data_IF_890036880349
#
_entry.id   IF_890036880349
#
_cell.length_a   1.000
_cell.length_b   1.000
_cell.length_c   1.000
_cell.angle_alpha   90.00
_cell.angle_beta   90.00
_cell.angle_gamma   90.00
#
_symmetry.space_group_name_H-M   'P 1'
#
loop_
_entity.id
_entity.type
_entity.pdbx_description
1 polymer ?
#
# COMPACT_ATOMS: atom_id res chain seq x y z
N UNK A 1 10.48 -1.75 9.93
CA UNK A 1 10.52 -2.49 10.85
C UNK A 1 10.22 -1.66 12.25
N UNK A 2 8.88 -2.28 13.34
CA UNK A 2 8.65 -0.87 13.91
C UNK A 2 9.41 -0.89 15.21
N UNK A 3 10.30 0.21 15.71
CA UNK A 3 10.87 -0.05 17.37
C UNK A 3 9.89 0.21 18.26
N UNK A 4 10.43 -0.22 19.64
CA UNK A 4 9.50 -0.21 20.82
C UNK A 4 10.44 0.51 22.25
N UNK A 5 9.71 1.92 22.43
CA UNK A 5 10.82 2.02 23.73
C UNK A 5 9.85 2.87 24.58
N UNK A 6 10.08 2.61 25.97
CA UNK A 6 8.99 2.76 26.96
C UNK A 6 7.24 3.11 26.71
N UNK A 7 6.70 2.16 25.56
CA UNK A 7 5.55 1.64 25.40
C UNK A 7 5.14 2.93 24.06
N UNK A 8 6.63 3.59 23.51
CA UNK A 8 5.99 4.27 22.21
C UNK A 8 6.65 3.44 21.07
N UNK A 9 6.08 3.65 19.90
CA UNK A 9 6.15 2.76 18.81
C UNK A 9 6.97 4.06 17.65
N UNK A 10 8.22 3.73 17.42
CA UNK A 10 8.67 4.81 15.65
C UNK A 10 8.94 3.48 15.10
N UNK A 11 8.04 3.57 13.28
CA UNK A 11 8.49 3.32 12.48
C UNK A 11 8.90 4.05 11.25
N UNK A 12 9.33 3.87 9.85
CA UNK A 12 9.70 4.02 9.38
C UNK A 12 9.20 3.44 7.67
N UNK A 13 8.79 3.95 6.67
CA UNK A 13 9.49 3.62 5.02
C UNK A 13 9.94 4.50 4.19
N UNK A 14 10.39 3.62 3.12
CA UNK A 14 11.12 4.46 2.40
C UNK A 14 10.85 3.98 0.52
N UNK A 15 10.52 4.94 0.21
CA UNK A 15 10.92 4.68 -1.26
C UNK A 15 11.87 5.20 -2.40
N UNK A 16 12.79 4.46 -3.50
CA UNK A 16 13.34 5.51 -4.20
C UNK A 16 12.49 6.27 -5.09
N UNK A 17 13.31 7.33 -5.23
CA UNK A 17 12.24 8.61 -5.78
C UNK A 17 13.47 9.71 -6.25
N UNK A 18 13.44 9.74 -8.10
CA UNK A 18 13.92 10.95 -8.18
C UNK A 18 12.83 11.94 -8.71
N UNK A 19 11.87 12.34 -7.90
CA UNK A 19 11.22 13.43 -8.44
C UNK A 19 11.32 14.34 -7.05
N UNK A 20 11.24 15.57 -7.19
CA UNK A 20 11.18 16.42 -6.57
C UNK A 20 10.59 16.62 -6.10
N UNK A 21 10.05 16.97 -4.51
CA UNK A 21 8.90 17.13 -3.80
C UNK A 21 8.76 18.40 -3.09
N UNK A 22 7.93 19.16 -2.58
CA UNK A 22 8.24 19.92 -1.81
C UNK A 22 7.40 19.97 -0.79
N UNK A 23 8.06 20.08 0.59
CA UNK A 23 7.32 20.35 1.87
C UNK A 23 6.15 20.49 2.19
N UNK A 24 5.68 21.19 0.98
CA UNK A 24 4.00 21.86 0.76
C UNK A 24 3.48 20.98 0.10
N UNK A 25 4.24 19.99 -0.91
CA UNK A 25 2.96 19.33 -2.02
C UNK A 25 2.73 18.17 -0.32
N UNK A 26 4.27 17.74 -0.04
CA UNK A 26 4.32 16.30 0.97
C UNK A 26 2.53 16.95 2.06
N UNK A 27 2.48 17.81 2.32
CA UNK A 27 1.37 18.09 3.51
C UNK A 27 0.34 17.67 3.09
N UNK A 28 0.24 18.19 2.36
CA UNK A 28 -1.34 18.35 1.14
C UNK A 28 -1.51 17.28 0.09
N UNK A 29 -0.67 16.52 -0.11
CA UNK A 29 -0.88 15.10 -0.52
C UNK A 29 -0.85 14.37 0.19
N UNK A 30 -0.55 14.53 1.61
CA UNK A 30 -0.82 13.64 2.68
C UNK A 30 -2.57 13.39 2.83
N UNK A 31 -2.94 14.37 2.87
CA UNK A 31 -4.55 14.39 3.24
C UNK A 31 -5.13 14.09 2.39
N UNK A 32 -4.69 14.86 1.02
CA UNK A 32 -5.28 14.18 -0.68
C UNK A 32 -5.15 12.20 -0.50
N UNK A 33 -4.54 12.05 -0.27
CA UNK A 33 -4.63 10.41 -0.82
C UNK A 33 -4.83 9.64 0.07
N UNK A 34 -4.93 9.95 1.71
CA UNK A 34 -5.35 9.02 2.96
C UNK A 34 -6.99 8.64 2.88
N UNK A 35 -7.96 9.51 2.33
CA UNK A 35 -8.80 9.30 2.10
C UNK A 35 -9.24 8.16 0.64
N UNK A 36 -8.46 8.10 -0.26
CA UNK A 36 -8.20 7.48 -1.43
C UNK A 36 -7.73 6.04 -1.17
N UNK A 37 -6.80 6.14 -0.75
CA UNK A 37 -5.97 4.62 -0.12
C UNK A 37 -6.94 4.59 0.41
N UNK A 38 -7.73 4.79 1.29
CA UNK A 38 -8.66 4.23 2.23
C UNK A 38 -10.01 3.89 1.83
N UNK A 39 -10.08 4.30 0.50
CA UNK A 39 -11.68 4.14 0.13
C UNK A 39 -12.80 5.11 0.32
N UNK A 40 -12.24 6.04 0.53
CA UNK A 40 -13.38 6.74 1.55
C UNK A 40 -13.64 6.10 3.09
N UNK A 41 -13.13 5.53 3.92
CA UNK A 41 -13.38 4.91 5.11
C UNK A 41 -12.59 6.23 6.24
N UNK A 42 -11.58 6.34 5.75
CA UNK A 42 -11.04 7.32 5.80
C UNK A 42 -11.42 9.07 5.61
N UNK A 43 -11.74 9.88 6.48
CA UNK A 43 -12.00 11.39 6.00
C UNK A 43 -11.20 11.98 7.08
N UNK A 44 -11.22 13.25 5.52
CA UNK A 44 -10.02 14.43 6.65
C UNK A 44 -11.10 15.72 6.74
N UNK A 45 -10.76 15.95 8.34
CA UNK A 45 -11.62 17.61 8.78
C UNK A 45 -10.15 18.72 9.45
N UNK A 46 -9.85 19.18 8.80
CA UNK A 46 -9.02 20.24 8.84
C UNK A 46 -7.70 19.56 9.25
N UNK A 47 -7.18 19.66 10.52
CA UNK A 47 -5.91 18.44 10.37
C UNK A 47 -5.66 17.22 11.73
N UNK A 48 -7.13 17.02 11.34
CA UNK A 48 -7.74 15.18 12.12
C UNK A 48 -8.54 14.12 11.02
N UNK A 49 -8.03 13.28 11.12
CA UNK A 49 -8.66 12.06 10.49
C UNK A 49 -9.60 11.21 11.21
N UNK A 50 -10.99 11.02 10.78
CA UNK A 50 -11.47 10.62 11.04
C UNK A 50 -12.35 9.24 10.49
N UNK A 51 -12.31 8.03 11.10
CA UNK A 51 -13.24 7.05 10.66
C UNK A 51 -15.10 6.96 10.89
N UNK A 52 -15.15 7.45 9.88
CA UNK A 52 -16.83 7.63 10.28
C UNK A 52 -17.07 9.15 11.10
N UNK A 53 -17.32 8.96 12.16
CA UNK A 53 -17.90 9.88 13.34
C UNK A 53 -16.71 9.80 14.06
N UNK A 54 -15.61 9.00 14.47
CA UNK A 54 -14.64 8.89 15.37
C UNK A 54 -12.77 9.43 14.89
N UNK A 55 -12.71 10.31 15.28
CA UNK A 55 -11.81 10.83 15.21
C UNK A 55 -10.49 9.74 15.71
N UNK A 56 -9.46 9.62 14.58
CA UNK A 56 -8.40 8.53 14.79
C UNK A 56 -6.87 9.32 15.56
N UNK A 57 -7.28 10.06 14.35
CA UNK A 57 -5.95 10.87 14.51
C UNK A 57 -6.12 12.28 14.71
N UNK A 58 -5.66 12.94 15.59
CA UNK A 58 -5.77 14.62 15.40
C UNK A 58 -4.09 14.97 15.18
N UNK A 59 -3.98 15.97 14.87
CA UNK A 59 -2.52 16.78 14.14
C UNK A 59 -2.11 17.84 14.15
N UNK A 60 -1.45 18.67 15.13
CA UNK A 60 -0.93 19.81 15.46
C UNK A 60 -0.67 20.49 14.55
N UNK A 61 -0.48 21.99 14.47
CA UNK A 61 0.33 22.91 13.46
C UNK A 61 1.78 21.81 12.80
N UNK A 62 1.32 21.84 11.48
CA UNK A 62 2.09 21.64 10.46
C UNK A 62 3.50 22.39 10.54
N UNK A 63 4.67 21.32 10.92
CA UNK A 63 6.11 22.09 10.40
C UNK A 63 6.37 21.59 9.01
N UNK A 64 6.63 22.74 8.30
CA UNK A 64 7.10 22.67 6.76
C UNK A 64 8.33 22.91 6.66
N UNK A 65 8.98 22.43 5.96
CA UNK A 65 10.55 22.86 5.49
C UNK A 65 10.28 22.77 3.97
N UNK A 66 11.72 23.27 2.92
CA UNK A 66 11.69 23.02 2.19
C UNK A 66 11.06 21.91 1.24
N UNK A 67 11.61 20.55 1.66
CA UNK A 67 11.13 19.10 1.54
C UNK A 67 10.92 18.22 2.19
N UNK A 68 10.05 18.85 3.56
CA UNK A 68 10.01 17.85 4.46
C UNK A 68 8.43 18.89 5.09
N UNK A 69 7.53 17.88 5.48
CA UNK A 69 6.65 18.37 6.65
C UNK A 69 7.06 17.19 7.96
N UNK A 70 6.93 17.93 9.18
CA UNK A 70 5.91 17.53 10.16
C UNK A 70 4.78 17.77 11.10
N UNK A 71 4.01 16.34 11.01
CA UNK A 71 2.61 16.89 11.53
C UNK A 71 3.04 15.97 13.04
N UNK A 72 3.09 17.30 14.31
CA UNK A 72 3.04 16.73 15.63
C UNK A 72 1.46 15.71 15.98
N UNK A 73 1.67 14.92 16.48
CA UNK A 73 0.30 13.76 17.46
C UNK A 73 -0.22 14.30 18.16
N UNK A 74 -1.20 15.31 18.03
CA UNK A 74 -2.10 15.64 19.63
C UNK A 74 -2.99 14.21 20.29
N UNK A 75 -3.84 13.44 19.07
CA UNK A 75 -4.89 13.04 20.12
C UNK A 75 -5.22 12.13 19.02
N UNK A 76 -6.24 11.61 19.11
CA UNK A 76 -7.06 10.40 18.89
C UNK A 76 -7.75 9.43 19.05
N UNK A 77 -8.56 8.23 18.39
CA UNK A 77 -9.16 7.41 19.30
C UNK A 77 -8.07 6.02 19.31
N UNK A 78 -6.92 6.40 18.55
CA UNK A 78 -6.02 5.18 18.14
C UNK A 78 -4.39 5.56 19.15
N UNK A 79 -4.81 6.96 19.75
CA UNK A 79 -3.53 7.64 20.42
C UNK A 79 -3.75 7.07 22.04
N UNK A 80 -2.70 6.41 22.59
CA UNK A 80 -2.86 6.81 24.10
C UNK A 80 -2.54 7.26 24.62
N UNK A 81 -1.29 8.25 24.26
CA UNK A 81 -1.39 9.38 25.09
C UNK A 81 -0.79 10.26 24.17
N UNK A 82 -0.92 11.40 24.13
CA UNK A 82 -0.19 13.14 23.47
C UNK A 82 1.10 13.11 22.78
N UNK A 83 1.79 12.98 21.93
CA UNK A 83 2.89 13.29 21.75
C UNK A 83 3.46 12.11 20.42
N UNK A 84 4.85 12.45 19.88
CA UNK A 84 4.88 11.64 18.81
C UNK A 84 4.42 12.27 17.70
N UNK A 85 5.14 12.36 16.34
CA UNK A 85 5.48 12.74 14.85
C UNK A 85 4.88 12.23 13.73
N UNK A 86 4.57 12.58 12.90
CA UNK A 86 4.31 11.96 11.75
C UNK A 86 5.44 12.71 10.85
N UNK A 87 6.60 12.26 9.95
CA UNK A 87 7.42 13.35 9.79
C UNK A 87 7.58 12.55 7.70
N UNK A 88 7.09 13.31 6.94
CA UNK A 88 7.37 12.92 5.93
C UNK A 88 8.36 14.38 4.73
N UNK A 89 9.14 13.20 4.09
CA UNK A 89 10.55 13.87 3.75
C UNK A 89 11.14 13.94 2.05
N UNK A 90 11.83 14.31 1.73
CA UNK A 90 12.07 13.97 0.24
C UNK A 90 13.52 14.79 0.16
N UNK A 91 14.48 13.70 0.24
CA UNK A 91 16.09 13.90 0.24
C UNK A 91 16.79 12.28 -0.51
N UNK A 92 18.03 12.87 -0.75
CA UNK A 92 19.20 11.77 -1.32
C UNK A 92 18.57 10.49 -1.88
N UNK A 93 17.58 11.21 -3.22
CA UNK A 93 17.34 10.28 -3.92
C UNK A 93 15.68 9.08 -3.61
N UNK A 94 15.07 9.54 -2.18
CA UNK A 94 14.16 8.90 -1.58
C UNK A 94 13.31 9.71 -1.00
N UNK A 95 11.92 9.42 -1.03
CA UNK A 95 10.72 9.86 -0.21
C UNK A 95 10.56 8.85 0.95
N UNK A 96 11.16 9.44 2.50
CA UNK A 96 10.85 8.80 3.89
C UNK A 96 9.43 9.19 4.48
N UNK A 97 8.73 7.97 4.89
CA UNK A 97 7.51 8.67 6.33
C UNK A 97 8.13 7.72 7.37
N UNK A 98 8.17 8.63 8.16
CA UNK A 98 8.24 8.05 9.78
C UNK A 98 7.43 8.39 10.52
N UNK A 99 7.25 7.18 11.56
CA UNK A 99 5.83 7.62 12.73
C UNK A 99 6.93 7.96 14.27
N UNK A 100 7.18 8.74 14.59
CA UNK A 100 8.40 8.98 15.95
C UNK A 100 7.83 8.63 17.12
N UNK A 101 7.69 8.43 18.46
CA UNK A 101 7.45 8.43 19.85
C UNK A 101 5.73 8.42 19.89
N UNK A 102 5.20 7.91 19.07
CA UNK A 102 3.95 7.92 18.94
C UNK A 102 3.69 6.56 20.21
N UNK A 103 2.51 6.59 20.97
CA UNK A 103 1.68 5.63 21.79
C UNK A 103 0.59 5.09 21.49
N UNK A 104 0.26 4.19 20.93
CA UNK A 104 -0.74 3.34 20.53
C UNK A 104 -1.70 3.21 21.92
N UNK A 105 -2.64 3.48 21.13
CA UNK A 105 -3.91 2.97 22.48
C UNK A 105 -4.10 1.42 22.62
N UNK A 106 -3.54 0.89 21.90
CA UNK A 106 -3.90 -0.49 22.00
C UNK A 106 -2.93 -1.55 22.54
N UNK A 107 -2.66 -2.52 23.51
CA UNK A 107 -1.64 -3.33 23.77
C UNK A 107 -0.94 -3.52 22.55
N UNK A 108 0.73 -3.87 22.89
CA UNK A 108 1.94 -4.12 21.52
C UNK A 108 1.06 -5.41 20.86
N UNK A 109 0.54 -6.27 21.09
CA UNK A 109 0.27 -7.42 20.52
C UNK A 109 -0.46 -7.20 19.22
N UNK A 110 -1.87 -6.60 19.75
CA UNK A 110 -2.97 -6.06 19.33
C UNK A 110 -2.77 -4.95 17.89
N UNK A 111 -1.95 -3.70 18.50
CA UNK A 111 -1.20 -3.26 17.54
C UNK A 111 -0.56 -4.00 16.51
N UNK A 112 0.43 -4.39 17.11
CA UNK A 112 1.51 -5.22 15.92
C UNK A 112 0.75 -6.39 14.78
N UNK A 113 -0.65 -6.66 15.31
CA UNK A 113 -1.42 -7.34 14.36
C UNK A 113 -2.74 -6.22 13.29
N UNK A 114 -2.68 -5.66 13.95
CA UNK A 114 -3.69 -4.76 13.18
C UNK A 114 -3.35 -3.59 12.70
N UNK A 115 -2.98 -2.74 13.59
CA UNK A 115 -2.57 -1.28 13.08
C UNK A 115 -0.84 -1.06 12.52
N UNK A 116 -0.13 -2.01 12.81
CA UNK A 116 1.38 -1.43 12.57
C UNK A 116 1.33 -2.10 10.65
N UNK A 117 0.62 -2.87 10.35
CA UNK A 117 0.33 -3.58 9.09
C UNK A 117 -0.30 -2.82 8.07
N UNK A 118 -1.62 -1.79 8.79
CA UNK A 118 -1.79 -1.05 7.83
C UNK A 118 -1.10 0.33 7.94
N UNK A 119 -0.64 0.78 8.85
CA UNK A 119 0.33 2.06 8.87
C UNK A 119 1.46 2.20 8.24
N UNK A 120 1.76 0.87 7.94
CA UNK A 120 2.94 0.40 6.80
C UNK A 120 2.38 0.24 5.65
N UNK A 121 1.17 -0.26 5.25
CA UNK A 121 0.16 -0.39 4.00
C UNK A 121 0.10 1.19 3.68
N UNK A 122 -0.16 1.90 4.29
CA UNK A 122 -1.18 3.48 3.70
C UNK A 122 0.43 4.45 3.64
N UNK A 123 1.39 4.10 4.45
CA UNK A 123 2.70 5.09 4.13
C UNK A 123 3.57 4.69 3.05
N UNK A 124 3.94 3.42 2.82
CA UNK A 124 4.16 2.71 1.73
C UNK A 124 3.66 3.41 -0.25
N UNK A 125 1.86 3.07 0.65
CA UNK A 125 1.43 3.44 -1.29
C UNK A 125 1.18 5.20 -1.19
N UNK A 126 1.20 6.00 -0.22
CA UNK A 126 1.31 6.97 -0.11
C UNK A 126 2.62 7.40 -1.01
N UNK A 127 3.75 7.06 -0.29
CA UNK A 127 4.76 7.22 -0.80
C UNK A 127 5.34 6.86 -2.28
N UNK A 128 4.74 5.54 -2.75
CA UNK A 128 4.70 5.43 -3.74
C UNK A 128 3.84 5.95 -5.02
N UNK A 129 2.57 6.68 -4.92
CA UNK A 129 1.75 8.07 -5.42
C UNK A 129 2.66 9.35 -5.50
N UNK A 130 3.12 9.57 -4.14
CA UNK A 130 4.49 10.76 -4.46
C UNK A 130 5.23 10.77 -5.11
N UNK A 131 6.20 9.32 -5.25
CA UNK A 131 7.06 9.27 -6.73
C UNK A 131 6.61 8.88 -7.83
N UNK A 132 4.82 8.55 -7.86
CA UNK A 132 4.44 8.77 -9.10
C UNK A 132 4.87 7.49 -10.31
N UNK A 133 4.96 7.21 -11.15
CA UNK A 133 4.89 6.39 -12.59
C UNK A 133 6.06 6.94 -13.23
N UNK A 134 6.66 8.07 -12.93
CA UNK A 134 7.95 8.05 -14.24
C UNK A 134 8.99 8.43 -13.01
N UNK A 135 9.71 7.93 -13.83
CA UNK A 135 10.52 7.23 -14.69
C UNK A 135 9.69 5.76 -14.59
N UNK A 136 9.70 4.80 -15.69
CA UNK A 136 8.81 3.67 -15.40
C UNK A 136 9.61 3.12 -14.30
N UNK A 137 9.26 1.77 -13.84
CA UNK A 137 9.94 0.70 -13.30
C UNK A 137 11.00 -0.28 -14.10
N UNK A 138 10.67 -0.29 -15.31
CA UNK A 138 10.84 -0.99 -16.48
C UNK A 138 10.26 -1.37 -17.50
N UNK A 139 10.48 -2.05 -18.35
CA UNK A 139 9.81 -1.93 -19.72
C UNK A 139 8.76 -2.98 -19.77
N UNK A 140 7.00 -1.52 -19.82
CA UNK A 140 5.77 -1.95 -19.81
C UNK A 140 5.22 -3.16 -20.60
N UNK A 141 5.11 -4.19 -19.75
CA UNK A 141 4.77 -5.28 -20.76
C UNK A 141 3.09 -4.56 -21.17
N UNK A 142 2.67 -5.19 -22.53
CA UNK A 142 1.21 -4.53 -23.84
C UNK A 142 -0.02 -5.36 -22.77
N UNK A 143 -1.06 -4.91 -22.95
CA UNK A 143 -2.06 -5.61 -22.29
C UNK A 143 -2.62 -6.48 -22.92
N UNK A 144 -2.48 -7.39 -23.59
CA UNK A 144 -2.40 -8.53 -24.52
C UNK A 144 -1.88 -9.85 -23.83
N UNK A 145 -0.82 -9.55 -23.55
CA UNK A 145 0.47 -10.17 -22.63
C UNK A 145 0.25 -10.47 -21.85
N UNK A 146 -0.37 -9.54 -20.87
CA UNK A 146 -1.05 -9.35 -19.45
C UNK A 146 -1.91 -10.05 -19.20
N UNK A 147 -3.28 -9.83 -20.34
CA UNK A 147 -4.09 -11.11 -20.68
C UNK A 147 -4.00 -12.39 -20.25
N UNK A 148 -2.91 -12.81 -21.54
CA UNK A 148 -2.37 -14.30 -22.05
C UNK A 148 -1.84 -14.60 -20.33
N UNK A 149 -0.93 -14.16 -19.26
CA UNK A 149 -0.61 -14.54 -17.93
C UNK A 149 -1.93 -15.01 -17.21
N UNK A 150 -2.96 -13.99 -16.89
CA UNK A 150 -3.99 -14.32 -16.43
C UNK A 150 -4.87 -15.58 -16.90
N UNK A 151 -5.10 -15.68 -18.25
CA UNK A 151 -5.94 -16.58 -18.17
C UNK A 151 -5.04 -17.92 -17.93
N UNK A 152 -3.68 -17.91 -18.59
CA UNK A 152 -2.78 -19.04 -17.69
C UNK A 152 -3.41 -19.44 -16.21
N UNK A 153 -3.01 -18.25 -15.41
CA UNK A 153 -3.63 -18.05 -14.16
C UNK A 153 -5.02 -18.60 -13.64
N UNK A 154 -5.90 -18.54 -14.44
CA UNK A 154 -7.67 -18.79 -14.52
C UNK A 154 -7.61 -20.05 -14.92
N UNK A 155 -6.61 -20.74 -15.81
CA UNK A 155 -6.76 -22.36 -16.24
C UNK A 155 -5.81 -23.63 -15.22
N UNK A 156 -5.26 -22.72 -14.40
CA UNK A 156 -4.54 -23.12 -13.38
C UNK A 156 -5.74 -23.39 -12.28
N UNK A 157 -6.77 -22.46 -11.60
CA UNK A 157 -7.67 -22.74 -11.00
C UNK A 157 -8.62 -22.83 -11.23
N UNK A 158 -8.94 -23.53 -12.66
CA UNK A 158 -10.00 -23.89 -13.34
C UNK A 158 -9.87 -25.72 -12.99
N UNK A 159 -8.50 -26.14 -13.22
CA UNK A 159 -8.00 -27.64 -13.06
C UNK A 159 -7.97 -27.71 -11.90
N UNK A 160 -7.73 -27.08 -11.06
CA UNK A 160 -7.57 -27.24 -9.52
C UNK A 160 -9.21 -27.49 -9.15
N UNK A 161 -10.24 -26.37 -9.54
CA UNK A 161 -11.45 -26.59 -9.20
C UNK A 161 -12.23 -27.89 -9.61
N UNK A 162 -12.10 -28.72 -10.94
CA UNK A 162 -12.20 -29.76 -11.33
C UNK A 162 -11.72 -30.97 -10.60
N UNK A 163 -10.49 -30.75 -10.14
CA UNK A 163 -10.09 -31.56 -9.39
C UNK A 163 -10.18 -32.08 -7.97
N UNK A 164 -10.70 -30.86 -7.10
CA UNK A 164 -11.66 -30.95 -6.00
C UNK A 164 -13.07 -31.45 -5.68
N UNK A 165 -13.34 -31.48 -6.43
CA UNK A 165 -15.02 -32.07 -6.71
C UNK A 165 -16.07 -30.80 -6.03
N UNK A 166 -17.35 -31.37 -6.52
CA UNK A 166 -18.78 -30.54 -6.39
C UNK A 166 -18.65 -30.01 -4.81
N UNK A 167 -17.86 -30.61 -3.80
CA UNK A 167 -18.55 -29.95 -2.50
C UNK A 167 -17.72 -28.88 -1.60
N UNK A 168 -16.50 -28.96 -2.61
CA UNK A 168 -15.51 -27.85 -2.22
C UNK A 168 -16.13 -26.31 -2.77
N UNK A 169 -16.78 -25.81 -1.49
CA UNK A 169 -17.15 -24.20 -1.97
C UNK A 169 -16.43 -23.47 -2.64
N UNK A 170 -16.57 -22.76 -3.78
CA UNK A 170 -16.09 -21.82 -4.41
C UNK A 170 -14.98 -20.55 -3.53
N UNK A 171 -15.86 -20.62 -2.43
CA UNK A 171 -15.32 -19.51 -1.28
C UNK A 171 -13.91 -20.13 -0.84
N UNK A 172 -14.11 -21.40 -0.52
CA UNK A 172 -12.26 -22.52 -0.69
C UNK A 172 -11.20 -21.77 -1.59
N UNK A 173 -11.85 -22.28 -3.01
CA UNK A 173 -10.93 -21.73 -3.99
C UNK A 173 -10.81 -20.44 -4.26
N UNK A 174 -11.58 -19.43 -3.65
CA UNK A 174 -11.43 -17.66 -4.34
C UNK A 174 -10.34 -17.40 -2.85
N UNK A 175 -10.24 -17.82 -1.78
CA UNK A 175 -9.07 -17.88 -0.86
C UNK A 175 -7.76 -18.55 -0.86
N UNK A 176 -7.79 -19.79 -1.59
CA UNK A 176 -6.41 -20.35 -2.15
C UNK A 176 -5.92 -19.66 -3.24
N UNK A 177 -6.77 -18.78 -4.18
CA UNK A 177 -6.63 -18.28 -5.23
C UNK A 177 -5.47 -16.72 -4.71
N UNK A 178 -6.90 -16.20 -4.02
CA UNK A 178 -6.52 -15.19 -3.04
C UNK A 178 -4.78 -14.93 -2.80
N UNK A 179 -5.13 -15.88 -1.80
CA UNK A 179 -3.36 -16.32 -1.33
C UNK A 179 -2.34 -16.63 -1.99
N UNK A 180 -2.64 -17.85 -3.07
CA UNK A 180 -1.37 -17.30 -4.41
C UNK A 180 -1.30 -16.49 -4.81
N UNK A 181 -2.08 -15.38 -5.15
CA UNK A 181 -1.09 -14.00 -5.93
C UNK A 181 -0.56 -13.09 -5.09
N UNK A 182 -1.55 -13.19 -3.95
CA UNK A 182 -1.02 -12.50 -2.78
C UNK A 182 0.48 -12.69 -2.40
N UNK A 183 0.86 -13.87 -2.24
CA UNK A 183 2.22 -14.56 -1.73
C UNK A 183 2.81 -14.43 -3.12
N UNK A 184 2.95 -14.97 -4.47
CA UNK A 184 3.31 -14.97 -6.11
C UNK A 184 4.44 -13.67 -5.86
N UNK A 185 3.31 -12.69 -6.22
CA UNK A 185 3.21 -10.94 -6.32
C UNK A 185 4.23 -10.41 -5.13
N UNK A 186 4.35 -10.70 -3.91
CA UNK A 186 5.04 -10.56 -2.69
C UNK A 186 6.42 -10.88 -2.77
N UNK A 187 6.36 -12.01 -3.08
CA UNK A 187 8.02 -12.83 -2.85
C UNK A 187 8.93 -12.61 -3.97
N UNK A 188 7.98 -12.97 -5.54
CA UNK A 188 9.05 -12.85 -6.43
C UNK A 188 8.19 -12.23 -7.89
N UNK A 189 7.17 -11.81 -7.36
CA UNK A 189 6.52 -11.13 -8.36
C UNK A 189 6.16 -11.39 -9.84
N UNK A 190 6.05 -13.04 -9.36
CA UNK A 190 5.55 -13.68 -10.82
C UNK A 190 4.54 -15.01 -9.88
N UNK A 191 3.73 -14.74 -10.70
CA UNK A 191 2.45 -16.19 -11.24
C UNK A 191 2.93 -17.28 -11.87
N UNK A 192 2.74 -18.18 -11.65
CA UNK A 192 2.66 -19.30 -12.61
C UNK A 192 2.38 -18.36 -14.34
N UNK A 193 1.54 -18.37 -14.61
CA UNK A 193 1.51 -17.24 -15.74
C UNK A 193 2.69 -16.37 -16.17
N UNK A 194 2.59 -15.41 -15.18
CA UNK A 194 3.66 -14.45 -15.47
C UNK A 194 5.16 -14.99 -15.68
N UNK A 195 5.49 -16.76 -14.59
CA UNK A 195 6.85 -16.80 -15.38
C UNK A 195 7.04 -17.31 -16.58
N UNK A 196 5.78 -18.05 -17.28
CA UNK A 196 5.73 -18.48 -18.60
C UNK A 196 5.66 -17.44 -19.68
N UNK A 197 5.28 -16.28 -19.43
CA UNK A 197 5.25 -15.22 -20.06
C UNK A 197 6.16 -14.39 -19.96
N UNK A 198 7.25 -14.36 -19.26
CA UNK A 198 8.33 -13.46 -18.98
C UNK A 198 7.84 -12.37 -17.85
N UNK A 199 6.93 -12.22 -17.36
CA UNK A 199 5.92 -11.00 -16.52
C UNK A 199 6.46 -10.48 -15.39
N UNK A 200 6.92 -9.67 -14.67
CA UNK A 200 7.19 -9.36 -13.22
C UNK A 200 6.00 -8.09 -12.83
N UNK A 201 5.57 -8.76 -11.86
CA UNK A 201 5.11 -7.42 -11.06
C UNK A 201 5.65 -6.86 -10.18
N UNK A 202 6.26 -5.34 -9.87
CA UNK A 202 6.90 -4.66 -9.16
C UNK A 202 5.92 -3.27 -8.93
N UNK A 203 6.82 -2.75 -7.74
CA UNK A 203 6.04 -1.41 -7.27
C UNK A 203 6.67 -0.05 -8.61
N UNK A 204 5.94 1.11 -8.19
CA UNK A 204 6.51 1.81 -9.61
C UNK A 204 7.70 2.34 -8.90
N UNK A 205 8.49 2.30 -7.98
CA UNK A 205 9.66 2.33 -7.65
C UNK A 205 10.84 1.19 -8.15
N UNK A 206 10.22 0.20 -9.12
CA UNK A 206 10.99 -1.18 -9.12
C UNK A 206 11.47 -1.92 -8.19
N UNK A 207 10.84 -1.68 -6.49
CA UNK A 207 11.12 -2.67 -5.74
C UNK A 207 10.02 -3.71 -5.85
N UNK A 208 10.23 -5.02 -4.65
CA UNK A 208 9.21 -5.69 -4.74
C UNK A 208 8.10 -5.32 -3.99
N UNK A 209 6.73 -5.57 -4.53
CA UNK A 209 5.66 -5.68 -4.28
C UNK A 209 5.42 -5.97 -2.88
N UNK A 210 4.86 -5.11 -1.52
CA UNK A 210 4.64 -5.50 -0.93
C UNK A 210 3.50 -5.93 -0.35
N UNK A 211 2.74 -7.12 0.55
CA UNK A 211 1.78 -7.53 0.75
C UNK A 211 0.97 -6.95 1.08
N UNK A 212 0.48 -6.02 1.28
CA UNK A 212 -0.34 -4.43 1.33
C UNK A 212 -0.53 -4.40 0.13
N UNK A 213 0.25 -3.64 -0.44
CA UNK A 213 0.24 -3.65 -1.91
C UNK A 213 -0.72 -4.94 -3.07
N UNK A 214 0.04 -6.05 -2.67
CA UNK A 214 -0.61 -7.14 -3.09
C UNK A 214 -2.20 -7.54 -2.88
N UNK A 215 -2.71 -6.98 -2.08
CA UNK A 215 -4.17 -7.04 -1.54
C UNK A 215 -4.87 -6.28 -1.56
N UNK A 216 -3.86 -4.79 -2.17
CA UNK A 216 -5.23 -3.44 -2.96
C UNK A 216 -4.89 -4.24 -4.56
N UNK A 217 -3.87 -4.18 -4.56
CA UNK A 217 -4.17 -4.68 -6.22
C UNK A 217 -5.12 -5.91 -6.22
N UNK A 218 -4.74 -6.80 -5.68
CA UNK A 218 -5.56 -8.06 -5.64
C UNK A 218 -7.20 -7.41 -5.35
N UNK A 219 -8.09 -6.74 -4.61
CA UNK A 219 -9.03 -6.06 -4.32
C UNK A 219 -10.04 -5.75 -5.17
N UNK A 220 -8.60 -4.75 -6.02
CA UNK A 220 -9.07 -3.64 -6.96
C UNK A 220 -9.17 -4.09 -8.74
N UNK A 221 -9.00 -5.76 -8.58
CA UNK A 221 -9.36 -6.64 -9.70
C UNK A 221 -10.71 -6.47 -10.11
N UNK A 222 -11.91 -6.59 -10.05
CA UNK A 222 -13.19 -6.43 -9.94
C UNK A 222 -13.25 -5.08 -10.92
N UNK A 223 -12.98 -3.98 -10.23
CA UNK A 223 -12.46 -2.85 -10.86
C UNK A 223 -12.43 -2.72 -12.07
N UNK A 224 -11.59 -3.10 -12.04
CA UNK A 224 -10.06 -3.34 -13.20
C UNK A 224 -11.34 -3.79 -14.32
N UNK A 225 -11.78 -5.33 -14.25
CA UNK A 225 -12.57 -5.76 -15.27
C UNK A 225 -13.37 -4.94 -15.68
N UNK A 226 -14.23 -4.68 -14.59
CA UNK A 226 -15.77 -3.61 -15.30
C UNK A 226 -15.44 -2.09 -15.59
N UNK A 227 -14.27 -1.18 -15.59
CA UNK A 227 -13.51 -0.53 -16.79
C UNK A 227 -12.65 -0.66 -17.65
N UNK A 228 -12.52 -1.49 -17.53
CA UNK A 228 -11.49 -2.37 -19.24
C UNK A 228 -9.98 -1.31 -18.77
N UNK A 229 -10.09 -1.17 -17.79
CA UNK A 229 -8.22 -0.60 -17.60
C UNK A 229 -7.88 -1.15 -16.06
N UNK A 230 -6.53 -0.95 -16.29
CA UNK A 230 -5.31 -0.99 -15.18
C UNK A 230 -5.54 -0.55 -13.67
N UNK A 231 -6.63 -0.13 -13.14
CA UNK A 231 -6.72 0.47 -12.32
C UNK A 231 -6.44 -0.12 -10.97
N UNK A 232 -6.08 -1.35 -10.98
CA UNK A 232 -5.48 -2.36 -9.53
C UNK A 232 -4.15 -1.78 -9.86
N UNK A 233 -3.38 -1.80 -10.88
CA UNK A 233 -2.02 -1.36 -10.74
C UNK A 233 -1.72 0.22 -10.57
N UNK A 234 -3.16 0.44 -10.61
CA UNK A 234 -3.09 2.35 -10.37
C UNK A 234 -3.06 2.57 -8.73
N UNK A 235 -3.82 1.64 -8.48
CA UNK A 235 -4.28 2.13 -6.78
C UNK A 235 -3.22 1.35 -5.67
N UNK A 236 -2.87 -0.04 -6.61
CA UNK A 236 -1.90 -0.71 -6.19
C UNK A 236 0.03 0.02 -5.33
N UNK A 237 0.05 0.59 -6.69
CA UNK A 237 1.29 1.49 -6.98
C UNK A 237 2.12 0.59 -8.12
N UNK A 238 1.77 -0.32 -8.42
CA UNK A 238 2.41 -1.18 -9.07
C UNK A 238 2.42 -1.26 -10.85
N UNK A 239 3.35 -1.46 -11.47
CA UNK A 239 3.66 -1.74 -12.39
C UNK A 239 4.08 -3.58 -13.29
N UNK A 240 3.23 -3.68 -14.14
CA UNK A 240 3.97 -5.22 -15.13
C UNK A 240 4.82 -5.03 -15.57
N UNK A 241 6.16 -5.40 -15.78
CA UNK A 241 7.34 -5.17 -16.95
C UNK A 241 7.68 -6.45 -17.09
N UNK A 242 8.36 -6.72 -18.14
CA UNK A 242 9.34 -7.91 -18.87
C UNK A 242 9.90 -8.12 -18.15
N UNK A 243 10.77 -8.78 -18.11
CA UNK A 243 12.03 -9.82 -17.51
C UNK A 243 13.37 -9.22 -19.04
#
# INVERSE_FOLDING_TARGET
MAKWTGGRVSLEDSVASSRPVTGRELRESFYLDIPRLTLGLVSQRGSSLFLGPLEIFSFGRAKTTRSSVELPIEGGLLVGNRGGRLRIQAGKGRLTASVEGYRPRLPRPLYALTQLPFHHTVMRLHLLWQRGRQPAPGVPVPPIRRATAAAIDLGLFAVVALAAGRRRRLAALAVIAAGYHIFCWSISGRTVGGMITGQRVVSVDGSRVSPGQALVRLVALPMAALRLRAVHDEFAATEVVSD
#
